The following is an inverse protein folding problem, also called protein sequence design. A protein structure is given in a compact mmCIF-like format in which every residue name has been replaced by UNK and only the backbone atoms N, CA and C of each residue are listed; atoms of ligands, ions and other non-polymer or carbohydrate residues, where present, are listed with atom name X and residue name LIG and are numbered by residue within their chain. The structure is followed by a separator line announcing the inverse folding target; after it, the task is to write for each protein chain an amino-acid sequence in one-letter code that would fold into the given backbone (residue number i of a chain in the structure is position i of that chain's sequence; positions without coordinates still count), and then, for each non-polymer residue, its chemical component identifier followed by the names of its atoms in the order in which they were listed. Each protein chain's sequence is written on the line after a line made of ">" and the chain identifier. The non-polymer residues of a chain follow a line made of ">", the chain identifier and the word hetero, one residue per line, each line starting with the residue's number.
data_IF_833163370435
#
_entry.id   IF_833163370435
#
_cell.length_a   1.000
_cell.length_b   1.000
_cell.length_c   1.000
_cell.angle_alpha   90.00
_cell.angle_beta   90.00
_cell.angle_gamma   90.00
#
_symmetry.space_group_name_H-M   'P 1'
#
loop_
_entity.id
_entity.type
_entity.pdbx_description
1 polymer ?
#
# COMPACT_ATOMS: atom_id res chain seq x y z
N UNK A 1 -41.03 12.92 -8.77
CA UNK A 1 -41.05 11.63 -8.69
C UNK A 1 -39.88 10.59 -9.52
N UNK A 2 -40.41 10.48 -10.46
CA UNK A 2 -39.62 9.64 -11.30
C UNK A 2 -38.06 10.03 -12.06
N UNK A 3 -38.17 11.36 -12.52
CA UNK A 3 -36.87 11.73 -12.08
C UNK A 3 -35.80 11.61 -11.16
N UNK A 4 -36.15 11.91 -9.88
CA UNK A 4 -35.64 11.74 -8.65
C UNK A 4 -35.38 10.31 -8.55
N UNK A 5 -35.85 9.51 -8.59
CA UNK A 5 -36.01 8.07 -8.62
C UNK A 5 -34.76 7.46 -9.65
N UNK A 6 -35.07 8.14 -10.92
CA UNK A 6 -34.05 8.09 -12.41
C UNK A 6 -32.26 7.97 -11.53
N UNK A 7 -32.08 9.04 -10.86
CA UNK A 7 -30.91 9.66 -10.77
C UNK A 7 -30.70 9.13 -9.45
N UNK A 8 -30.89 8.36 -8.47
CA UNK A 8 -30.61 8.06 -7.56
C UNK A 8 -30.40 6.85 -8.02
N UNK A 9 -30.86 5.64 -9.03
CA UNK A 9 -30.43 4.58 -9.33
C UNK A 9 -29.49 4.41 -9.95
N UNK A 10 -28.83 5.56 -10.75
CA UNK A 10 -27.79 5.68 -11.75
C UNK A 10 -26.63 5.80 -10.56
N UNK A 11 -26.47 6.05 -9.67
CA UNK A 11 -25.19 6.64 -8.34
C UNK A 11 -24.79 5.07 -8.23
N UNK A 12 -25.08 4.22 -7.60
CA UNK A 12 -24.20 3.25 -7.92
C UNK A 12 -23.61 2.57 -9.06
N UNK A 13 -24.16 2.39 -10.21
CA UNK A 13 -23.44 2.44 -11.63
C UNK A 13 -22.21 3.64 -11.90
N UNK A 14 -22.68 4.25 -11.60
CA UNK A 14 -21.68 5.42 -11.41
C UNK A 14 -20.32 5.57 -10.48
N UNK A 15 -20.82 5.15 -9.38
CA UNK A 15 -19.28 4.95 -7.94
C UNK A 15 -18.69 3.94 -8.70
N UNK A 16 -19.55 2.60 -9.29
CA UNK A 16 -18.76 1.60 -9.65
C UNK A 16 -17.65 1.75 -10.65
N UNK A 17 -17.89 2.47 -11.93
CA UNK A 17 -17.55 3.25 -12.78
C UNK A 17 -16.05 4.12 -12.27
N UNK A 18 -16.31 4.81 -11.38
CA UNK A 18 -15.37 5.99 -10.95
C UNK A 18 -14.16 4.85 -9.52
N UNK A 19 -14.53 3.57 -9.19
CA UNK A 19 -14.35 3.00 -8.33
C UNK A 19 -13.41 1.87 -9.30
N UNK A 20 -13.97 1.24 -10.40
CA UNK A 20 -13.08 0.57 -11.61
C UNK A 20 -12.23 1.57 -12.34
N UNK A 21 -12.36 2.79 -12.12
CA UNK A 21 -11.56 3.48 -13.03
C UNK A 21 -9.76 3.53 -12.00
N UNK A 22 -8.95 3.77 -13.15
CA UNK A 22 -7.32 3.16 -12.98
C UNK A 22 -7.24 4.90 -12.30
N UNK A 23 -7.51 5.60 -12.43
CA UNK A 23 -7.23 7.06 -11.72
C UNK A 23 -7.53 6.96 -10.26
N UNK A 24 -7.13 7.45 -9.36
CA UNK A 24 -7.78 7.86 -7.63
C UNK A 24 -9.09 8.70 -7.99
N UNK A 25 -10.16 8.24 -6.81
CA UNK A 25 -11.12 9.08 -6.73
C UNK A 25 -10.86 9.64 -6.84
N UNK A 26 -11.53 10.98 -7.10
CA UNK A 26 -11.27 12.76 -7.33
C UNK A 26 -12.75 12.74 -6.11
N UNK A 27 -12.05 13.85 -5.34
CA UNK A 27 -13.09 14.58 -4.53
C UNK A 27 -14.33 14.64 -5.60
N UNK A 28 -13.69 15.76 -6.57
CA UNK A 28 -14.87 16.03 -7.38
C UNK A 28 -15.87 15.13 -7.67
N UNK A 29 -15.26 13.64 -8.45
CA UNK A 29 -16.42 12.44 -8.43
C UNK A 29 -17.50 12.79 -7.08
N UNK A 30 -17.01 12.22 -6.26
CA UNK A 30 -17.56 12.09 -4.55
C UNK A 30 -18.20 13.42 -4.66
N UNK A 31 -18.12 14.56 -4.49
CA UNK A 31 -18.91 15.84 -4.77
C UNK A 31 -20.50 16.05 -5.44
N UNK A 32 -20.06 15.30 -6.73
CA UNK A 32 -21.19 14.90 -7.97
C UNK A 32 -22.14 13.72 -7.17
N UNK A 33 -21.73 12.53 -6.54
CA UNK A 33 -22.25 12.01 -6.21
C UNK A 33 -23.14 11.99 -4.76
N UNK A 34 -22.53 12.67 -3.85
CA UNK A 34 -23.28 13.39 -2.90
C UNK A 34 -24.64 14.66 -3.31
N UNK A 35 -23.53 15.70 -4.28
CA UNK A 35 -24.90 16.40 -4.32
C UNK A 35 -25.92 16.24 -5.43
N UNK A 36 -25.62 14.70 -6.26
CA UNK A 36 -27.08 14.19 -6.97
C UNK A 36 -27.62 13.88 -5.87
N UNK A 37 -27.23 12.82 -4.87
CA UNK A 37 -28.02 12.09 -3.48
C UNK A 37 -28.89 13.15 -2.80
N UNK A 38 -28.13 14.60 -2.90
CA UNK A 38 -29.28 15.22 -2.19
C UNK A 38 -30.22 16.08 -3.17
N UNK A 39 -30.07 15.88 -4.52
CA UNK A 39 -30.76 16.95 -4.61
C UNK A 39 -31.90 15.23 -5.50
N UNK A 40 -31.15 14.50 -5.64
CA UNK A 40 -32.33 13.21 -5.83
C UNK A 40 -33.42 12.96 -5.08
N UNK A 41 -33.21 13.13 -3.58
CA UNK A 41 -34.18 12.94 -2.34
C UNK A 41 -35.04 14.25 -2.32
N UNK A 42 -34.69 15.81 -2.00
CA UNK A 42 -35.17 16.37 -1.96
C UNK A 42 -36.15 16.56 -3.39
N UNK A 43 -36.33 16.40 -4.41
CA UNK A 43 -36.78 16.05 -5.68
C UNK A 43 -38.25 14.90 -5.07
N UNK A 44 -37.98 13.98 -4.03
CA UNK A 44 -38.78 13.19 -3.39
C UNK A 44 -39.95 13.48 -2.39
N UNK A 45 -39.08 13.97 -1.46
CA UNK A 45 -39.88 14.13 -0.92
C UNK A 45 -40.66 15.79 -0.33
N UNK A 46 -41.58 16.05 -1.49
CA UNK A 46 -41.98 17.63 -2.15
C UNK A 46 -43.32 18.10 -1.19
N UNK A 47 -43.22 18.41 0.05
CA UNK A 47 -44.03 19.58 0.39
C UNK A 47 -43.09 20.57 1.95
N UNK A 48 -41.63 20.09 1.83
CA UNK A 48 -40.59 21.04 2.67
C UNK A 48 -40.10 22.11 2.03
N UNK A 49 -39.92 23.26 2.69
CA UNK A 49 -39.54 24.41 1.53
C UNK A 49 -38.67 24.69 1.44
N UNK A 50 -38.29 25.02 0.19
CA UNK A 50 -36.94 25.26 0.21
C UNK A 50 -35.63 25.10 1.26
N UNK A 51 -35.93 26.29 1.99
CA UNK A 51 -35.13 26.40 2.87
C UNK A 51 -34.80 25.69 4.09
N UNK A 52 -35.86 24.53 3.97
CA UNK A 52 -36.05 23.72 5.06
C UNK A 52 -35.68 22.42 4.85
N UNK A 53 -35.11 22.07 3.97
CA UNK A 53 -35.03 20.51 3.62
C UNK A 53 -33.56 20.39 4.51
N UNK A 54 -33.41 19.14 5.04
CA UNK A 54 -32.23 18.84 5.74
C UNK A 54 -31.47 18.28 4.87
N UNK A 55 -32.34 17.64 3.76
CA UNK A 55 -31.10 16.79 2.97
C UNK A 55 -29.99 17.01 2.23
N UNK A 56 -29.91 18.55 1.85
CA UNK A 56 -28.70 19.58 1.61
C UNK A 56 -27.81 19.24 2.42
N UNK A 57 -28.00 19.31 3.87
CA UNK A 57 -26.45 19.71 4.36
C UNK A 57 -26.35 18.14 5.05
N UNK A 58 -27.10 17.25 5.12
CA UNK A 58 -26.64 15.83 5.00
C UNK A 58 -26.24 15.46 4.05
N UNK A 59 -26.50 15.67 2.93
CA UNK A 59 -25.38 15.83 2.01
C UNK A 59 -24.04 15.62 2.04
N UNK A 60 -23.88 17.14 2.44
CA UNK A 60 -22.71 17.80 2.74
C UNK A 60 -21.87 16.92 4.06
N UNK A 61 -22.38 16.63 5.03
CA UNK A 61 -22.07 16.17 6.56
C UNK A 61 -21.30 14.57 5.31
N UNK A 62 -22.26 13.93 4.69
CA UNK A 62 -22.04 12.47 4.20
C UNK A 62 -20.50 12.50 3.27
N UNK A 63 -21.24 13.78 2.35
CA UNK A 63 -19.77 14.32 1.68
C UNK A 63 -18.48 14.67 2.58
N UNK A 64 -18.24 15.55 4.15
CA UNK A 64 -17.31 15.37 4.61
C UNK A 64 -16.87 14.20 5.33
N UNK A 65 -17.71 13.70 5.49
CA UNK A 65 -17.42 12.28 6.61
C UNK A 65 -16.67 11.22 6.00
N UNK A 66 -17.19 11.31 4.38
CA UNK A 66 -16.34 9.89 3.52
C UNK A 66 -15.23 10.44 3.01
N UNK A 67 -14.66 12.00 2.60
CA UNK A 67 -13.64 12.27 2.58
C UNK A 67 -12.58 12.51 3.18
N UNK A 68 -12.69 12.82 4.82
CA UNK A 68 -11.76 12.86 5.84
C UNK A 68 -11.74 11.35 6.47
N UNK A 69 -12.59 10.25 6.50
CA UNK A 69 -12.39 9.19 7.24
C UNK A 69 -12.37 7.82 6.32
N UNK A 70 -12.82 7.78 5.14
CA UNK A 70 -13.68 6.51 4.29
C UNK A 70 -12.60 6.88 3.06
N UNK A 71 -12.55 7.39 2.34
CA UNK A 71 -11.46 7.62 1.23
C UNK A 71 -9.49 7.64 1.50
N UNK A 72 -9.12 7.96 2.44
CA UNK A 72 -7.84 7.77 3.00
C UNK A 72 -7.41 6.74 3.01
N UNK A 73 -8.70 6.03 3.72
CA UNK A 73 -8.59 4.20 3.76
C UNK A 73 -8.88 3.51 2.87
N UNK A 74 -9.98 3.77 2.31
CA UNK A 74 -10.40 3.20 0.79
C UNK A 74 -9.18 3.22 0.07
N UNK A 75 -8.15 4.10 -0.46
CA UNK A 75 -7.17 4.61 -0.85
C UNK A 75 -5.87 3.26 -1.08
N UNK A 76 -5.72 3.54 0.39
CA UNK A 76 -4.73 2.35 1.20
C UNK A 76 -4.90 1.49 0.86
N UNK A 77 -6.24 0.87 0.91
CA UNK A 77 -6.82 -0.93 0.42
C UNK A 77 -6.62 -1.13 -0.51
N UNK A 78 -7.02 -0.24 -2.05
CA UNK A 78 -6.89 -0.10 -3.24
C UNK A 78 -5.04 -0.40 -3.55
N UNK A 79 -4.47 0.37 -2.85
CA UNK A 79 -3.44 0.06 -3.44
C UNK A 79 -2.59 -0.71 -2.80
N UNK A 80 -3.08 -1.30 -1.53
CA UNK A 80 -2.10 -2.78 -1.11
C UNK A 80 -3.17 -3.74 -1.89
N UNK A 81 -4.10 -3.87 -2.72
CA UNK A 81 -4.70 -4.96 -3.50
C UNK A 81 -4.01 -5.12 -4.80
N UNK A 82 -3.59 -4.19 -5.44
CA UNK A 82 -3.15 -3.84 -6.53
C UNK A 82 -1.65 -4.32 -6.27
N UNK A 83 -0.95 -3.93 -4.94
CA UNK A 83 0.53 -4.63 -4.85
C UNK A 83 0.19 -6.04 -4.46
N UNK A 84 -0.42 -6.55 -3.96
CA UNK A 84 -0.72 -8.43 -4.16
C UNK A 84 -0.99 -8.74 -5.47
N UNK A 85 -1.59 -8.44 -5.72
CA UNK A 85 -1.98 -8.64 -7.31
C UNK A 85 -1.18 -8.97 -8.43
N UNK A 86 -0.24 -7.94 -8.84
CA UNK A 86 1.50 -7.87 -8.55
C UNK A 86 2.09 -8.92 -8.48
N UNK A 87 1.98 -9.09 -6.67
CA UNK A 87 2.85 -9.77 -6.43
C UNK A 87 2.74 -11.24 -7.00
N UNK A 88 1.21 -11.42 -6.83
CA UNK A 88 0.83 -12.74 -7.40
C UNK A 88 1.22 -13.29 -8.91
N UNK A 89 1.31 -12.16 -9.91
CA UNK A 89 1.62 -11.89 -11.29
C UNK A 89 3.55 -12.10 -11.35
N UNK A 90 4.06 -11.80 -10.12
CA UNK A 90 5.24 -12.08 -10.37
C UNK A 90 5.90 -10.87 -10.37
N UNK A 91 5.33 -9.69 -11.10
CA UNK A 91 5.85 -8.18 -11.20
C UNK A 91 6.22 -7.74 -9.44
N UNK A 92 7.07 -8.16 -9.12
CA UNK A 92 7.45 -7.88 -7.59
C UNK A 92 7.79 -6.08 -8.10
N UNK A 93 8.46 -5.35 -9.25
CA UNK A 93 8.12 -3.73 -8.95
C UNK A 93 7.36 -3.07 -8.82
N UNK A 94 6.57 -3.49 -9.69
CA UNK A 94 5.07 -2.63 -9.39
C UNK A 94 4.50 -2.97 -7.73
N UNK A 95 4.58 -4.44 -7.43
CA UNK A 95 3.91 -4.75 -6.68
C UNK A 95 4.48 -3.58 -5.17
N UNK A 96 6.08 -3.27 -5.45
CA UNK A 96 6.78 -2.19 -4.22
C UNK A 96 6.11 -0.89 -4.78
N UNK A 97 6.35 -0.50 -5.29
CA UNK A 97 5.96 0.85 -5.74
C UNK A 97 4.23 1.32 -5.45
N UNK A 98 3.15 -0.17 -5.59
CA UNK A 98 1.54 -0.18 -4.75
C UNK A 98 2.02 -0.11 -3.52
N UNK A 99 2.90 -1.10 -3.00
CA UNK A 99 2.78 -1.13 -1.19
C UNK A 99 3.55 -0.04 -0.85
N UNK A 100 4.32 1.30 -1.31
CA UNK A 100 4.75 1.88 -0.96
C UNK A 100 4.15 3.35 -1.05
N UNK A 101 2.86 2.98 -1.89
CA UNK A 101 1.88 4.02 -2.17
C UNK A 101 1.30 4.05 -1.06
N UNK A 102 0.63 2.96 -0.70
CA UNK A 102 -0.18 2.63 0.69
C UNK A 102 0.24 3.22 1.91
N UNK A 103 1.58 2.73 2.05
CA UNK A 103 2.30 3.20 3.21
C UNK A 103 2.94 4.68 3.38
N UNK A 104 2.91 5.44 1.94
CA UNK A 104 2.81 6.97 2.48
C UNK A 104 1.20 7.39 2.60
N UNK A 105 0.29 6.59 2.61
CA UNK A 105 -1.07 7.10 2.40
C UNK A 105 -1.26 7.19 4.41
N UNK A 106 -1.36 5.73 4.72
CA UNK A 106 -1.17 5.12 6.22
C UNK A 106 0.44 4.47 6.27
N UNK A 107 0.90 5.16 7.08
CA UNK A 107 2.56 4.21 7.53
C UNK A 107 2.22 3.48 8.35
N UNK A 108 1.34 3.24 9.09
CA UNK A 108 0.89 2.25 10.37
C UNK A 108 -0.23 1.18 9.26
N UNK A 109 -0.67 0.83 8.34
CA UNK A 109 -1.31 -0.59 7.58
C UNK A 109 -0.29 -1.41 7.39
N UNK A 110 -0.84 -2.26 8.72
CA UNK A 110 0.18 -3.54 8.90
C UNK A 110 0.12 -4.48 7.53
N UNK A 111 -1.57 -4.49 6.52
CA UNK A 111 -1.11 -5.25 5.76
C UNK A 111 -0.72 -4.86 4.55
N UNK A 112 -0.31 -3.79 4.06
CA UNK A 112 0.54 -3.32 3.20
C UNK A 112 2.21 -3.17 3.49
N UNK A 113 2.14 -3.35 5.06
CA UNK A 113 3.75 -3.63 5.10
C UNK A 113 3.87 -5.25 5.35
N UNK A 114 2.98 -6.19 5.86
CA UNK A 114 3.30 -7.58 5.53
C UNK A 114 3.26 -7.89 4.00
N UNK A 115 2.73 -7.02 3.04
CA UNK A 115 2.57 -7.58 2.08
C UNK A 115 3.98 -7.03 0.89
N UNK A 116 4.47 -5.90 1.57
CA UNK A 116 5.82 -5.53 0.83
C UNK A 116 6.54 -6.45 1.67
N UNK A 117 6.36 -6.68 2.78
CA UNK A 117 7.63 -8.03 3.65
C UNK A 117 7.71 -8.83 2.60
N UNK A 118 6.61 -8.98 2.45
CA UNK A 118 6.58 -10.85 1.59
C UNK A 118 6.99 -10.48 0.61
N UNK A 119 6.73 -9.38 -0.56
CA UNK A 119 7.60 -9.14 -1.63
C UNK A 119 8.98 -9.33 -1.50
N UNK A 120 9.51 -8.72 -0.89
CA UNK A 120 10.92 -8.62 -0.43
C UNK A 120 11.64 -9.82 0.02
N UNK A 121 10.79 -10.81 0.52
CA UNK A 121 11.25 -12.15 0.69
C UNK A 121 11.21 -13.18 -0.62
N UNK A 122 10.30 -13.02 -1.24
CA UNK A 122 10.00 -13.53 -2.83
C UNK A 122 10.84 -13.19 -3.65
N UNK A 123 11.83 -12.28 -3.60
CA UNK A 123 12.76 -11.56 -4.46
C UNK A 123 13.90 -12.37 -3.91
N UNK A 124 14.57 -12.45 -5.38
CA UNK A 124 16.14 -13.31 -5.42
C UNK A 124 17.21 -12.31 -5.75
N UNK A 125 18.51 -12.61 -4.84
CA UNK A 125 19.07 -11.71 -4.94
C UNK A 125 19.74 -11.56 -6.09
N UNK A 126 19.93 -12.83 -7.02
CA UNK A 126 20.42 -12.73 -8.26
C UNK A 126 19.66 -11.39 -9.18
N UNK A 127 18.30 -12.19 -9.30
CA UNK A 127 17.74 -10.78 -10.07
C UNK A 127 18.13 -9.52 -9.88
N UNK A 128 17.47 -9.18 -8.57
CA UNK A 128 18.03 -7.81 -7.43
C UNK A 128 19.47 -7.45 -8.47
N UNK A 129 20.55 -8.48 -7.88
CA UNK A 129 21.82 -8.03 -8.52
C UNK A 129 21.82 -7.11 -10.69
N UNK A 130 21.08 -7.88 -11.13
CA UNK A 130 21.18 -7.82 -12.33
C UNK A 130 20.29 -6.61 -12.80
N UNK A 131 19.26 -6.02 -12.35
CA UNK A 131 17.94 -5.35 -12.81
C UNK A 131 18.04 -4.02 -11.30
N UNK A 132 19.02 -2.92 -12.13
CA UNK A 132 19.65 -1.70 -11.58
C UNK A 132 17.50 -1.19 -11.26
N UNK A 133 16.26 -1.26 -12.40
CA UNK A 133 15.20 -0.38 -11.63
C UNK A 133 14.81 -1.05 -11.16
N UNK A 134 15.38 -2.01 -10.37
CA UNK A 134 14.59 -3.24 -8.95
C UNK A 134 15.03 -2.50 -8.26
N UNK A 135 16.71 -2.32 -7.88
CA UNK A 135 17.60 -1.87 -6.91
C UNK A 135 16.97 -0.92 -6.63
N UNK A 136 16.43 0.47 -7.50
CA UNK A 136 16.41 1.80 -7.17
C UNK A 136 15.00 1.78 -6.25
N UNK A 137 14.33 1.23 -6.35
CA UNK A 137 12.78 0.56 -5.75
C UNK A 137 12.72 -0.10 -4.49
N UNK A 138 13.83 -1.08 -4.13
CA UNK A 138 13.88 -2.10 -3.04
C UNK A 138 14.47 -1.43 -1.81
N UNK A 139 14.03 -1.22 -0.82
CA UNK A 139 13.95 -0.95 0.69
C UNK A 139 15.45 -1.77 1.06
N UNK A 140 16.24 -1.30 1.13
CA UNK A 140 18.02 -1.31 1.70
C UNK A 140 17.72 -1.77 3.53
N UNK A 141 16.53 -0.92 4.09
CA UNK A 141 16.60 -1.05 5.47
C UNK A 141 15.79 -2.47 5.51
N UNK A 142 14.93 -3.02 4.79
CA UNK A 142 13.99 -4.31 4.67
C UNK A 142 15.33 -5.45 4.52
N UNK A 143 15.99 -5.08 3.50
CA UNK A 143 17.06 -6.41 3.44
C UNK A 143 17.95 -6.63 4.77
N UNK A 144 18.01 -5.39 5.35
CA UNK A 144 19.35 -5.53 6.62
C UNK A 144 18.28 -6.35 7.68
N UNK A 145 17.06 -5.66 7.43
CA UNK A 145 15.74 -6.58 8.88
C UNK A 145 15.76 -8.01 8.17
N UNK A 146 15.40 -8.29 7.22
CA UNK A 146 16.00 -9.84 6.64
C UNK A 146 16.96 -10.25 6.95
N UNK A 147 17.74 -9.82 6.39
CA UNK A 147 19.53 -10.75 7.17
C UNK A 147 19.12 -10.98 8.84
N UNK A 148 18.82 -9.95 9.01
CA UNK A 148 18.96 -9.81 10.98
C UNK A 148 18.05 -11.14 11.56
N UNK A 149 17.11 -10.85 10.63
CA UNK A 149 15.89 -12.09 10.54
C UNK A 149 16.54 -13.51 10.56
N UNK A 150 17.17 -13.79 9.51
CA UNK A 150 17.78 -15.09 9.19
C UNK A 150 18.82 -15.41 10.18
N UNK A 151 19.60 -14.32 10.83
CA UNK A 151 20.54 -14.69 11.66
C UNK A 151 20.67 -14.96 12.78
N UNK A 152 19.00 -14.30 13.64
CA UNK A 152 18.45 -14.58 14.59
C UNK A 152 18.28 -15.43 15.15
N UNK A 153 17.58 -16.57 14.20
CA UNK A 153 17.73 -17.88 14.28
C UNK A 153 18.30 -19.01 14.91
N UNK A 154 18.35 -19.62 15.99
CA UNK A 154 19.07 -20.82 16.60
C UNK A 154 19.68 -21.96 15.33
N UNK A 155 20.86 -21.62 15.30
CA UNK A 155 21.33 -22.83 13.96
C UNK A 155 21.05 -22.51 12.82
N UNK A 156 20.87 -21.37 12.20
CA UNK A 156 20.81 -21.48 11.09
C UNK A 156 20.94 -21.99 9.58
N UNK A 157 20.85 -22.69 9.08
CA UNK A 157 20.93 -23.34 7.70
C UNK A 157 22.33 -22.65 6.88
N UNK A 158 23.53 -23.65 6.39
CA UNK A 158 24.44 -22.41 5.85
C UNK A 158 23.53 -21.96 5.07
N UNK A 159 22.88 -21.83 4.10
CA UNK A 159 22.42 -21.76 2.67
C UNK A 159 21.39 -20.35 3.44
N UNK A 160 21.20 -20.15 4.74
CA UNK A 160 20.97 -18.64 4.92
C UNK A 160 21.84 -18.19 5.94
N UNK A 161 22.65 -18.47 5.74
CA UNK A 161 24.06 -17.85 6.84
C UNK A 161 24.55 -17.29 5.36
N UNK A 162 24.47 -17.81 4.23
CA UNK A 162 25.08 -17.16 2.86
C UNK A 162 24.55 -16.53 2.20
N UNK A 163 23.06 -16.56 2.35
CA UNK A 163 21.58 -15.52 2.04
C UNK A 163 21.76 -13.95 2.51
N UNK A 164 21.95 -13.93 4.40
CA UNK A 164 22.20 -13.02 4.72
C UNK A 164 23.47 -12.32 5.06
N UNK A 165 24.65 -12.89 4.49
CA UNK A 165 25.77 -12.40 3.97
C UNK A 165 26.24 -11.68 2.62
N UNK A 166 25.31 -12.49 1.46
CA UNK A 166 24.59 -11.58 0.11
C UNK A 166 24.11 -10.60 0.74
N UNK A 167 22.88 -10.60 1.26
CA UNK A 167 22.02 -8.89 1.51
C UNK A 167 23.09 -7.83 2.03
N UNK A 168 23.76 -8.46 3.30
CA UNK A 168 24.84 -7.52 4.15
C UNK A 168 25.82 -7.37 3.12
N UNK A 169 25.97 -7.62 1.83
CA UNK A 169 27.24 -7.23 0.99
C UNK A 169 26.80 -6.06 -0.18
N UNK A 170 25.50 -6.63 -0.36
CA UNK A 170 24.43 -5.52 -1.10
C UNK A 170 24.07 -4.34 -0.31
N UNK A 171 24.00 -4.41 1.16
CA UNK A 171 23.62 -3.16 1.68
C UNK A 171 24.71 -2.15 2.11
N UNK A 172 26.21 -2.73 2.17
CA UNK A 172 27.47 -2.38 2.44
C UNK A 172 27.69 -1.97 1.10
N UNK A 173 27.50 -2.00 -0.22
CA UNK A 173 27.76 -1.59 -1.75
C UNK A 173 27.00 -0.26 -1.61
N UNK A 174 25.91 -0.44 -1.63
CA UNK A 174 24.93 0.63 -1.96
C UNK A 174 24.80 1.66 -0.91
N UNK A 175 24.65 1.05 0.36
CA UNK A 175 25.35 2.17 1.59
C UNK A 175 26.23 2.14 2.75
N UNK A 176 27.20 2.92 2.45
CA UNK A 176 28.94 2.40 2.94
C UNK A 176 29.02 3.12 4.19
N UNK A 177 27.69 3.85 4.57
CA UNK A 177 27.71 4.64 6.02
C UNK A 177 27.35 3.25 6.90
N UNK A 178 26.09 2.28 6.33
CA UNK A 178 25.85 1.46 6.94
C UNK A 178 26.83 -0.02 7.28
N UNK A 179 28.29 0.36 7.74
CA UNK A 179 29.43 -0.23 7.65
C UNK A 179 29.63 -1.04 9.06
N UNK A 180 28.84 -0.27 10.07
CA UNK A 180 29.03 -0.85 11.55
C UNK A 180 27.86 -1.99 11.94
N UNK A 181 26.72 -1.58 11.16
CA UNK A 181 25.74 -2.68 11.54
C UNK A 181 26.05 -3.67 10.97
N UNK A 182 26.04 -3.83 9.41
CA UNK A 182 26.95 -4.74 8.79
C UNK A 182 27.80 -6.04 9.11
N UNK A 183 29.16 -4.85 10.09
CA UNK A 183 30.01 -5.75 10.42
C UNK A 183 29.69 -6.51 11.73
N UNK A 184 28.59 -6.04 12.35
CA UNK A 184 28.06 -6.63 13.33
C UNK A 184 26.98 -8.10 13.03
N UNK A 185 26.65 -7.85 12.19
CA UNK A 185 25.74 -8.75 11.74
C UNK A 185 26.38 -10.29 11.12
N UNK A 186 27.52 -9.66 10.34
CA UNK A 186 28.55 -10.40 9.90
C UNK A 186 29.06 -11.08 10.82
N UNK A 187 29.37 -10.36 11.85
CA UNK A 187 30.25 -11.46 13.23
C UNK A 187 29.21 -12.73 13.46
N UNK A 188 28.25 -12.26 14.15
CA UNK A 188 27.26 -13.20 13.98
C UNK A 188 26.63 -14.60 13.31
N UNK A 189 26.96 -14.26 12.02
CA UNK A 189 27.29 -15.44 10.65
C UNK A 189 28.41 -15.95 11.36
N UNK A 190 29.45 -15.48 11.67
CA UNK A 190 30.52 -15.93 11.51
C UNK A 190 30.62 -16.77 12.96
N UNK A 191 29.96 -16.45 13.59
CA UNK A 191 29.70 -17.15 15.09
C UNK A 191 28.92 -18.67 14.62
N UNK A 192 27.88 -18.32 13.93
CA UNK A 192 26.88 -19.48 13.86
C UNK A 192 28.26 -20.59 12.88
N UNK A 193 28.77 -20.16 11.97
CA UNK A 193 29.33 -21.06 11.12
C UNK A 193 31.38 -21.30 12.01
N UNK A 194 31.11 -20.80 13.29
CA UNK A 194 32.03 -21.17 14.07
C UNK A 194 33.68 -21.15 13.73
N UNK A 195 33.47 -20.31 12.39
CA UNK A 195 34.74 -19.25 12.35
C UNK A 195 34.98 -17.68 12.78
N UNK A 196 35.79 -17.90 13.53
CA UNK A 196 36.66 -17.33 14.67
C UNK A 196 37.94 -16.51 14.29
N UNK A 197 38.69 -17.10 12.99
CA UNK A 197 39.48 -16.41 12.27
C UNK A 197 39.65 -14.52 11.95
#
# INVERSE_FOLDING_TARGET
>A
MLFGAQLLLGMPLFYLLTFAGREEETEVEIGVICATLGIGAAILTRPVSPVQSPWLLWALLLYVLYTTRILPKLRVFKHALRGYSYAQIGRHRQAILSFRRALQFDPQNALAREGLWGVHRAIDLSQLANDPAMMGVVDLDMCLERASSLLLNPGPAPEKIEEAQRLLSLVLSQRPNLRATVYYWRAVAHTHARQYD
#
